data_IF_179343140213
#
_entry.id   IF_179343140213
#
_cell.length_a   1.000
_cell.length_b   1.000
_cell.length_c   1.000
_cell.angle_alpha   90.00
_cell.angle_beta   90.00
_cell.angle_gamma   90.00
#
_symmetry.space_group_name_H-M   'P 1'
#
loop_
_entity.id
_entity.type
_entity.pdbx_description
1 polymer ?
#
# COMPACT_ATOMS: atom_id res chain seq x y z
N UNK A 1 2.12 2.11 10.72
CA UNK A 1 1.23 2.13 11.58
C UNK A 1 2.15 0.58 11.98
N UNK A 2 2.08 0.62 13.66
CA UNK A 2 2.59 -0.90 14.05
C UNK A 2 1.30 -1.46 14.18
N UNK A 3 0.97 -2.74 13.93
CA UNK A 3 0.40 -3.92 13.66
C UNK A 3 -0.97 -3.80 15.12
N UNK A 4 -0.24 -3.31 16.31
CA UNK A 4 -1.10 -3.33 17.40
C UNK A 4 -1.98 -1.53 17.18
N UNK A 5 -1.64 -0.81 16.75
CA UNK A 5 -2.41 0.25 16.66
C UNK A 5 -3.75 0.12 15.91
N UNK A 6 -3.21 -0.59 14.54
CA UNK A 6 -4.04 -1.38 13.46
C UNK A 6 -5.33 -2.16 14.52
N UNK A 7 -5.13 -2.80 15.11
CA UNK A 7 -5.73 -3.64 15.86
C UNK A 7 -6.79 -3.20 16.60
N UNK A 8 -6.27 -1.83 17.80
CA UNK A 8 -6.86 -1.07 18.70
C UNK A 8 -7.75 -0.10 18.10
N UNK A 9 -7.76 0.48 16.82
CA UNK A 9 -8.35 1.17 15.73
C UNK A 9 -9.50 0.77 15.09
N UNK A 10 -8.91 -0.67 15.15
CA UNK A 10 -9.81 -1.37 14.40
C UNK A 10 -11.17 -1.12 14.68
N UNK A 11 -12.12 -1.35 13.43
CA UNK A 11 -13.14 -1.15 13.58
C UNK A 11 -13.79 -2.42 13.54
N UNK A 12 -13.48 -3.79 13.01
CA UNK A 12 -13.59 -5.11 12.53
C UNK A 12 -12.59 -5.95 13.14
N UNK A 13 -12.97 -6.68 13.75
CA UNK A 13 -12.02 -8.09 13.91
C UNK A 13 -12.37 -8.89 12.79
N UNK A 14 -11.01 -9.54 12.19
CA UNK A 14 -11.80 -10.63 10.86
C UNK A 14 -10.75 -11.99 11.22
N UNK A 15 -11.73 -13.25 11.23
CA UNK A 15 -11.16 -14.02 11.18
C UNK A 15 -11.83 -14.62 9.62
N UNK A 16 -10.31 -15.29 8.85
CA UNK A 16 -10.05 -15.29 7.61
C UNK A 16 -9.35 -17.11 7.44
N UNK A 17 -10.03 -17.57 6.41
CA UNK A 17 -9.50 -18.99 5.93
C UNK A 17 -9.85 -18.85 4.83
N UNK A 18 -8.30 -19.19 4.24
CA UNK A 18 -7.58 -18.74 2.89
C UNK A 18 -7.48 -20.16 2.38
N UNK A 19 -7.81 -20.39 1.11
CA UNK A 19 -6.97 -21.68 0.21
C UNK A 19 -6.39 -21.09 -1.16
N UNK A 20 -5.35 -21.29 -1.74
CA UNK A 20 -4.64 -20.95 -3.25
C UNK A 20 -4.09 -22.02 -4.04
N UNK A 21 -4.44 -22.31 -4.97
CA UNK A 21 -4.41 -22.68 -5.93
C UNK A 21 -3.07 -21.32 -6.93
N UNK A 22 -1.59 -21.99 -7.91
CA UNK A 22 -1.07 -21.16 -8.22
C UNK A 22 -0.22 -21.95 -9.87
N UNK A 23 -0.98 -21.70 -10.44
CA UNK A 23 -0.20 -21.86 -11.90
C UNK A 23 0.46 -20.37 -12.67
N UNK A 24 1.19 -21.22 -13.53
CA UNK A 24 2.06 -19.86 -13.94
C UNK A 24 1.45 -18.69 -14.88
N UNK A 25 0.02 -18.83 -15.15
CA UNK A 25 -0.64 -17.36 -15.09
C UNK A 25 -2.03 -17.66 -14.72
N UNK A 26 -2.19 -18.52 -13.71
CA UNK A 26 -3.41 -18.30 -12.86
C UNK A 26 -3.62 -18.25 -11.69
N UNK A 27 -4.26 -17.81 -11.31
CA UNK A 27 -4.81 -17.92 -9.43
C UNK A 27 -6.08 -18.40 -9.44
N UNK A 28 -6.30 -19.62 -8.53
CA UNK A 28 -7.82 -19.69 -7.61
C UNK A 28 -7.14 -19.51 -6.32
N UNK A 29 -8.24 -18.91 -5.48
CA UNK A 29 -8.62 -18.81 -4.27
C UNK A 29 -9.80 -19.50 -3.77
N UNK A 30 -10.18 -19.93 -2.20
CA UNK A 30 -11.14 -19.52 -1.82
C UNK A 30 -10.91 -18.48 -0.47
N UNK A 31 -11.76 -17.85 -0.45
CA UNK A 31 -11.73 -17.18 1.03
C UNK A 31 -12.80 -17.27 1.80
N UNK A 32 -12.94 -17.46 3.19
CA UNK A 32 -13.76 -17.33 4.23
C UNK A 32 -13.62 -16.45 5.39
N UNK A 33 -14.38 -15.57 5.15
CA UNK A 33 -14.32 -13.96 6.22
C UNK A 33 -16.11 -13.78 6.74
N UNK A 34 -15.63 -14.03 8.20
CA UNK A 34 -16.37 -13.68 9.37
C UNK A 34 -15.77 -12.33 10.05
N UNK A 35 -16.24 -11.80 10.31
CA UNK A 35 -16.07 -9.96 10.77
C UNK A 35 -16.79 -9.76 12.13
N UNK A 36 -16.79 -9.59 13.14
CA UNK A 36 -16.69 -8.75 14.10
C UNK A 36 -16.74 -7.43 14.61
N UNK A 37 -17.78 -6.89 15.06
CA UNK A 37 -17.92 -5.43 15.11
C UNK A 37 -16.94 -5.42 16.89
N UNK A 38 -16.20 -4.47 16.69
CA UNK A 38 -15.29 -4.06 18.20
C UNK A 38 -16.14 -2.70 18.79
N UNK A 39 -16.58 -1.81 17.90
CA UNK A 39 -17.31 -0.43 18.51
C UNK A 39 -18.72 -0.92 18.73
N UNK A 40 -19.33 -1.47 18.60
CA UNK A 40 -21.03 -2.29 18.52
C UNK A 40 -20.92 -3.10 19.09
N UNK A 41 -22.38 -3.04 20.26
CA UNK A 41 -22.47 -4.65 21.10
C UNK A 41 -23.20 -5.48 19.97
N UNK A 42 -23.56 -5.09 18.84
CA UNK A 42 -24.17 -5.92 17.88
C UNK A 42 -23.64 -5.77 16.65
N UNK A 43 -23.30 -7.29 16.19
CA UNK A 43 -22.69 -7.71 14.66
C UNK A 43 -24.27 -7.75 13.80
N UNK A 44 -25.22 -7.47 14.28
CA UNK A 44 -26.31 -7.65 13.64
C UNK A 44 -26.27 -6.82 11.52
N UNK A 45 -25.92 -6.16 11.54
CA UNK A 45 -25.58 -5.63 10.35
C UNK A 45 -24.39 -5.87 9.88
N UNK A 46 -23.30 -6.52 10.30
CA UNK A 46 -22.06 -6.52 9.86
C UNK A 46 -21.95 -7.90 8.87
N UNK A 47 -21.23 -7.53 7.77
CA UNK A 47 -21.36 -8.08 6.29
C UNK A 47 -20.33 -9.46 6.57
N UNK A 48 -20.76 -10.64 6.77
CA UNK A 48 -20.00 -12.01 6.37
C UNK A 48 -19.99 -12.15 5.16
N UNK A 49 -18.95 -12.56 4.76
CA UNK A 49 -18.29 -13.13 3.26
C UNK A 49 -17.74 -14.73 3.60
N UNK A 50 -18.93 -15.69 2.76
CA UNK A 50 -18.51 -16.94 2.71
C UNK A 50 -19.08 -17.80 2.06
N UNK A 51 -18.82 -18.56 0.96
CA UNK A 51 -17.48 -18.44 0.36
C UNK A 51 -17.39 -17.22 -0.38
N UNK A 52 -16.23 -16.97 -0.92
CA UNK A 52 -15.61 -15.93 -2.01
C UNK A 52 -14.67 -17.03 -2.61
N UNK A 53 -14.91 -16.94 -3.65
CA UNK A 53 -14.50 -17.90 -4.60
C UNK A 53 -13.67 -16.75 -5.73
N UNK A 54 -12.13 -16.55 -5.73
CA UNK A 54 -11.88 -15.54 -7.40
C UNK A 54 -10.62 -16.23 -7.77
N UNK A 55 -10.92 -16.03 -9.21
CA UNK A 55 -9.93 -16.77 -10.29
C UNK A 55 -9.56 -15.30 -11.02
N UNK A 56 -8.19 -15.79 -11.12
CA UNK A 56 -7.35 -14.69 -11.93
C UNK A 56 -6.81 -15.27 -12.92
N UNK A 57 -7.10 -14.84 -14.38
CA UNK A 57 -5.80 -15.30 -15.48
C UNK A 57 -5.34 -13.90 -15.87
N UNK A 58 -3.72 -14.21 -15.20
CA UNK A 58 -2.93 -12.94 -15.91
C UNK A 58 -2.64 -13.10 -17.41
N UNK A 59 -2.50 -12.16 -18.04
CA UNK A 59 -1.98 -12.14 -19.01
C UNK A 59 -2.04 -13.04 -20.17
N UNK A 60 -2.76 -13.65 -20.79
CA UNK A 60 -2.08 -14.97 -22.24
C UNK A 60 -2.21 -14.23 -23.80
N UNK A 61 -1.30 -14.59 -24.32
CA UNK A 61 -1.30 -14.13 -25.93
C UNK A 61 -1.80 -14.97 -26.21
N UNK A 62 -2.64 -14.61 -27.48
CA UNK A 62 -3.73 -15.36 -28.21
C UNK A 62 -3.33 -15.22 -29.70
N UNK A 63 -3.39 -17.16 -29.71
CA UNK A 63 -3.01 -17.17 -31.23
C UNK A 63 -1.55 -16.49 -31.92
N UNK A 64 -0.76 -16.67 -31.20
CA UNK A 64 0.62 -16.13 -31.74
C UNK A 64 0.68 -14.58 -32.71
N UNK A 65 -0.43 -13.72 -32.11
CA UNK A 65 -0.42 -12.50 -32.36
C UNK A 65 -0.08 -11.61 -31.98
N UNK A 66 0.11 -10.29 -31.06
CA UNK A 66 0.54 -9.66 -30.40
C UNK A 66 -0.78 -9.01 -29.23
N UNK A 67 -2.02 -9.99 -29.28
CA UNK A 67 -3.10 -9.93 -29.01
C UNK A 67 -3.22 -10.22 -27.56
N UNK A 68 -3.53 -10.23 -26.56
CA UNK A 68 -3.56 -10.90 -24.80
C UNK A 68 -4.72 -10.63 -24.37
N UNK A 69 -5.01 -11.41 -24.02
CA UNK A 69 -6.36 -11.79 -23.25
C UNK A 69 -5.96 -11.93 -21.47
N UNK A 70 -7.03 -11.30 -20.73
CA UNK A 70 -7.21 -11.14 -19.10
C UNK A 70 -8.39 -11.77 -18.41
N UNK A 71 -8.71 -12.59 -17.70
CA UNK A 71 -9.74 -12.32 -17.37
C UNK A 71 -10.08 -12.29 -15.33
N UNK A 72 -10.71 -11.59 -14.56
CA UNK A 72 -11.08 -11.43 -13.10
C UNK A 72 -12.07 -12.19 -13.14
N UNK A 73 -12.43 -13.28 -12.44
CA UNK A 73 -13.94 -13.52 -11.67
C UNK A 73 -14.20 -13.44 -10.39
N UNK A 74 -15.03 -13.71 -10.06
CA UNK A 74 -15.42 -13.63 -8.59
C UNK A 74 -16.34 -14.12 -8.09
N UNK A 75 -17.22 -15.28 -7.34
CA UNK A 75 -18.64 -15.62 -6.64
C UNK A 75 -18.10 -15.23 -5.25
N UNK A 76 -19.14 -14.25 -4.47
CA UNK A 76 -18.96 -14.41 -3.41
C UNK A 76 -20.83 -14.21 -2.71
N UNK A 77 -20.38 -15.01 -1.35
CA UNK A 77 -22.12 -14.91 -0.99
C UNK A 77 -21.72 -14.34 0.73
N UNK A 78 -22.62 -13.30 0.41
CA UNK A 78 -22.70 -12.29 1.61
C UNK A 78 -23.87 -12.29 2.30
N UNK A 79 -23.90 -12.38 3.62
CA UNK A 79 -24.59 -12.91 4.65
C UNK A 79 -25.12 -11.86 6.05
N UNK A 80 -25.60 -11.39 6.34
CA UNK A 80 -26.13 -10.84 7.81
C UNK A 80 -27.11 -11.27 8.46
N UNK A 81 -27.50 -10.61 9.74
CA UNK A 81 -28.65 -11.05 10.47
C UNK A 81 -29.27 -10.22 9.61
N UNK A 82 -29.30 -8.58 9.80
CA UNK A 82 -30.06 -7.43 9.25
C UNK A 82 -29.39 -6.70 8.50
N UNK A 83 -30.38 -6.54 7.26
CA UNK A 83 -29.43 -5.75 5.88
C UNK A 83 -30.01 -6.77 5.17
N UNK A 84 -29.28 -6.44 3.57
CA UNK A 84 -29.35 -7.19 2.45
C UNK A 84 -28.19 -8.20 2.56
N UNK A 85 -28.86 -9.22 2.17
CA UNK A 85 -27.76 -10.53 1.69
C UNK A 85 -27.90 -10.79 0.13
N UNK A 86 -26.62 -11.63 -0.24
CA UNK A 86 -26.73 -11.47 -1.79
C UNK A 86 -25.46 -12.68 -2.48
N UNK A 87 -26.42 -13.09 -2.96
CA UNK A 87 -24.71 -13.71 -3.65
C UNK A 87 -25.15 -12.89 -4.97
N UNK A 88 -23.15 -12.92 -5.44
CA UNK A 88 -22.59 -12.16 -6.18
C UNK A 88 -21.86 -13.01 -7.00
N UNK A 89 -22.00 -13.18 -8.71
CA UNK A 89 -20.38 -13.39 -9.88
C UNK A 89 -20.15 -12.47 -10.12
N UNK A 90 -19.11 -11.67 -10.16
CA UNK A 90 -18.84 -11.18 -11.38
C UNK A 90 -17.82 -11.42 -12.60
N UNK A 91 -17.15 -10.87 -13.26
CA UNK A 91 -16.59 -11.35 -14.67
C UNK A 91 -16.12 -10.34 -15.62
N UNK A 92 -15.09 -10.67 -15.72
CA UNK A 92 -14.28 -9.07 -16.25
C UNK A 92 -13.28 -9.43 -17.13
N UNK A 93 -13.46 -10.42 -18.56
CA UNK A 93 -12.63 -10.61 -19.36
C UNK A 93 -12.28 -9.07 -19.93
N UNK A 94 -10.96 -9.02 -20.72
CA UNK A 94 -9.91 -7.72 -20.97
C UNK A 94 -9.29 -8.54 -22.16
N UNK A 95 -9.33 -7.98 -23.54
CA UNK A 95 -8.06 -7.86 -24.08
C UNK A 95 -7.70 -6.47 -24.48
N UNK A 96 -6.29 -6.85 -24.77
CA UNK A 96 -5.12 -5.58 -25.06
C UNK A 96 -4.33 -5.89 -25.90
N UNK A 97 -3.59 -4.76 -26.67
CA UNK A 97 -2.83 -4.71 -27.91
C UNK A 97 -1.47 -3.92 -27.88
N UNK A 98 -0.13 -4.22 -27.23
CA UNK A 98 0.53 -3.60 -27.32
C UNK A 98 1.24 -3.15 -28.61
N UNK A 99 1.14 -2.27 -29.25
CA UNK A 99 1.10 -1.50 -30.64
C UNK A 99 2.42 -0.34 -31.10
N UNK A 100 3.87 -1.48 -30.98
CA UNK A 100 4.76 -0.40 -31.33
C UNK A 100 5.31 0.49 -32.17
N UNK A 101 4.97 2.04 -32.18
CA UNK A 101 5.56 3.13 -33.26
C UNK A 101 6.70 2.99 -32.86
N UNK A 102 7.52 1.74 -33.83
CA UNK A 102 8.28 2.33 -34.12
C UNK A 102 9.43 2.12 -33.35
N UNK A 103 10.34 2.90 -32.95
CA UNK A 103 11.70 3.50 -31.90
C UNK A 103 10.77 4.44 -30.42
N UNK A 104 9.92 4.61 -31.40
CA UNK A 104 9.02 6.46 -30.47
C UNK A 104 8.66 5.79 -29.35
N UNK A 105 7.41 4.98 -29.42
CA UNK A 105 6.66 4.29 -27.73
C UNK A 105 5.66 3.10 -28.22
N UNK A 106 4.88 3.13 -27.51
CA UNK A 106 3.96 2.04 -27.73
C UNK A 106 2.86 2.87 -27.44
N UNK A 107 1.77 2.20 -28.07
CA UNK A 107 0.42 2.50 -28.16
C UNK A 107 -0.30 1.16 -27.38
N UNK A 108 -0.80 1.07 -26.74
CA UNK A 108 -1.70 -0.16 -25.91
C UNK A 108 -3.35 0.12 -26.18
N UNK A 109 -4.17 0.25 -27.20
CA UNK A 109 -5.50 -0.11 -26.55
C UNK A 109 -6.21 -1.28 -25.74
N UNK A 110 -6.78 -1.17 -25.22
CA UNK A 110 -7.20 -2.39 -23.64
C UNK A 110 -8.91 -2.01 -24.19
N UNK A 111 -9.71 -3.18 -24.54
CA UNK A 111 -11.24 -3.65 -24.42
C UNK A 111 -11.64 -4.38 -23.24
N UNK A 112 -12.49 -4.25 -22.13
CA UNK A 112 -12.97 -4.90 -20.99
C UNK A 112 -14.63 -4.52 -21.29
N UNK A 113 -15.20 -5.98 -21.00
CA UNK A 113 -16.53 -5.93 -20.89
C UNK A 113 -16.61 -6.70 -19.24
N UNK A 114 -17.26 -6.10 -17.95
CA UNK A 114 -17.60 -6.45 -16.75
C UNK A 114 -19.30 -6.55 -16.69
N UNK A 115 -19.78 -7.81 -15.94
CA UNK A 115 -20.59 -8.58 -16.04
C UNK A 115 -21.15 -8.66 -14.32
N UNK A 116 -21.59 -7.98 -13.64
CA UNK A 116 -21.79 -8.55 -12.56
C UNK A 116 -23.66 -9.05 -12.06
N UNK A 117 -23.48 -10.36 -11.58
CA UNK A 117 -24.66 -10.77 -11.58
C UNK A 117 -24.98 -11.10 -9.80
N UNK A 118 -26.17 -10.35 -9.40
CA UNK A 118 -26.53 -10.55 -8.24
C UNK A 118 -27.94 -11.61 -7.86
N UNK A 119 -28.13 -12.24 -6.76
CA UNK A 119 -28.97 -12.99 -6.77
C UNK A 119 -30.26 -12.02 -6.47
N UNK A 120 -30.37 -11.18 -6.11
CA UNK A 120 -31.42 -10.38 -5.62
C UNK A 120 -31.05 -8.82 -5.78
N UNK A 121 -31.86 -7.54 -5.95
CA UNK A 121 -31.86 -6.33 -5.35
C UNK A 121 -31.79 -5.69 -4.28
N UNK A 122 -31.58 -4.64 -3.86
CA UNK A 122 -31.41 -4.08 -2.81
C UNK A 122 -32.91 -3.80 -2.08
N UNK A 123 -33.88 -3.70 -2.55
CA UNK A 123 -35.35 -3.70 -1.94
C UNK A 123 -35.82 -4.70 -2.55
N UNK A 124 -35.78 -5.88 -3.85
CA UNK A 124 -36.62 -6.34 -4.24
C UNK A 124 -35.53 -8.24 -3.91
N UNK A 125 -36.85 -9.12 -4.16
CA UNK A 125 -35.80 -10.84 -4.39
C UNK A 125 -35.76 -11.10 -5.31
N UNK A 126 -36.12 -10.30 -6.89
CA UNK A 126 -35.78 -10.79 -7.91
C UNK A 126 -34.21 -10.40 -8.43
N UNK A 127 -33.21 -11.16 -9.22
CA UNK A 127 -32.12 -11.38 -9.44
C UNK A 127 -31.98 -10.01 -10.27
N UNK A 128 -30.67 -9.28 -10.07
CA UNK A 128 -30.42 -7.97 -10.97
C UNK A 128 -28.78 -8.11 -11.50
N UNK A 129 -28.38 -7.44 -12.63
CA UNK A 129 -27.01 -7.67 -13.53
C UNK A 129 -26.44 -6.58 -13.71
N UNK A 130 -25.48 -6.03 -13.13
CA UNK A 130 -24.75 -4.87 -14.03
C UNK A 130 -23.85 -4.92 -14.99
N UNK A 131 -24.05 -4.22 -15.55
CA UNK A 131 -22.88 -4.27 -17.30
C UNK A 131 -21.80 -2.76 -17.10
N UNK A 132 -20.62 -3.01 -17.39
CA UNK A 132 -19.82 -1.94 -18.26
C UNK A 132 -19.09 -2.14 -18.61
N UNK A 133 -19.21 -0.99 -20.19
CA UNK A 133 -17.62 -1.23 -21.09
C UNK A 133 -16.80 -0.64 -21.16
N UNK A 134 -15.50 -1.04 -20.57
CA UNK A 134 -14.30 -0.43 -20.29
C UNK A 134 -13.85 -0.07 -21.51
N UNK A 135 -13.06 0.71 -21.99
CA UNK A 135 -11.93 1.39 -23.29
C UNK A 135 -10.63 2.18 -22.47
N UNK A 136 -9.78 1.64 -22.73
CA UNK A 136 -8.44 2.29 -22.41
C UNK A 136 -7.38 2.48 -23.83
N UNK A 137 -6.78 3.83 -23.99
CA UNK A 137 -5.71 3.71 -24.58
C UNK A 137 -4.26 4.40 -24.09
N UNK A 138 -3.65 3.65 -24.01
CA UNK A 138 -2.83 4.18 -23.32
C UNK A 138 -1.26 4.37 -24.40
N UNK A 139 -0.95 5.65 -24.77
CA UNK A 139 0.24 6.10 -25.40
C UNK A 139 1.35 6.37 -23.95
N UNK A 140 2.32 5.53 -24.44
CA UNK A 140 3.72 5.75 -23.36
C UNK A 140 4.95 6.24 -24.38
N UNK A 141 6.47 6.26 -23.93
CA UNK A 141 7.39 6.58 -24.42
C UNK A 141 8.47 6.49 -23.22
N UNK A 142 9.68 5.95 -23.58
CA UNK A 142 10.90 5.89 -22.54
C UNK A 142 12.02 6.32 -23.61
N UNK A 143 12.82 7.65 -22.56
CA UNK A 143 13.60 8.42 -22.96
C UNK A 143 14.33 8.01 -22.09
N UNK A 144 16.07 7.43 -22.58
CA UNK A 144 17.03 7.28 -21.68
C UNK A 144 18.33 8.16 -22.28
N UNK A 145 18.86 8.82 -21.29
CA UNK A 145 20.75 8.88 -21.39
C UNK A 145 21.29 8.33 -20.36
N UNK A 146 22.35 8.22 -20.61
CA UNK A 146 23.45 7.89 -19.20
C UNK A 146 24.27 9.07 -19.67
N UNK A 147 24.89 9.21 -18.34
CA UNK A 147 26.00 10.78 -17.78
C UNK A 147 27.22 9.85 -17.04
N UNK A 148 28.09 10.34 -17.83
CA UNK A 148 29.42 10.24 -17.77
C UNK A 148 29.70 10.91 -15.84
N UNK A 149 30.43 10.58 -15.04
CA UNK A 149 30.56 10.98 -13.71
C UNK A 149 31.86 11.47 -13.50
N UNK A 150 33.00 12.05 -13.12
CA UNK A 150 34.24 12.16 -13.05
C UNK A 150 34.60 11.33 -11.51
N UNK A 151 35.12 9.92 -12.03
CA UNK A 151 35.75 9.66 -10.58
C UNK A 151 34.60 8.29 -10.41
N UNK A 152 33.54 8.50 -11.09
CA UNK A 152 32.45 7.77 -10.27
C UNK A 152 31.64 7.00 -11.36
N UNK A 153 30.60 6.02 -11.04
CA UNK A 153 29.82 5.39 -11.79
C UNK A 153 28.62 5.92 -12.47
N UNK A 154 28.80 6.05 -14.20
CA UNK A 154 27.65 7.05 -14.71
C UNK A 154 26.00 6.74 -14.19
N UNK A 155 25.33 7.69 -14.31
CA UNK A 155 24.41 8.44 -14.34
C UNK A 155 23.35 7.75 -14.80
N UNK A 156 22.32 6.78 -15.21
CA UNK A 156 21.80 6.86 -16.50
C UNK A 156 19.88 7.50 -15.69
N UNK A 157 19.52 8.61 -16.27
CA UNK A 157 18.38 9.56 -16.34
C UNK A 157 17.20 8.79 -17.33
N UNK A 158 16.29 8.20 -16.82
CA UNK A 158 14.81 7.96 -17.67
C UNK A 158 13.66 8.75 -17.75
N UNK A 159 13.19 9.30 -18.45
CA UNK A 159 12.07 10.20 -18.89
C UNK A 159 11.04 9.35 -19.68
N UNK A 160 9.91 9.04 -18.52
CA UNK A 160 8.31 8.01 -19.12
C UNK A 160 7.73 8.88 -19.13
N UNK A 161 7.13 9.97 -20.08
CA UNK A 161 5.88 9.93 -19.97
C UNK A 161 4.91 9.09 -20.84
N UNK A 162 3.78 9.42 -20.37
CA UNK A 162 2.79 8.46 -20.94
C UNK A 162 0.97 9.51 -20.50
N UNK A 163 0.23 9.41 -21.45
CA UNK A 163 -0.98 9.91 -21.69
C UNK A 163 -1.59 8.44 -21.91
N UNK A 164 -3.13 8.58 -20.69
CA UNK A 164 -4.20 7.41 -20.88
C UNK A 164 -5.42 7.57 -21.07
N UNK A 165 -5.74 7.39 -21.87
CA UNK A 165 -7.56 7.57 -22.18
C UNK A 165 -8.21 6.70 -21.71
N UNK A 166 -9.35 6.95 -20.81
CA UNK A 166 -10.60 6.18 -20.17
C UNK A 166 -12.06 6.25 -20.42
N UNK A 167 -12.13 5.31 -20.95
CA UNK A 167 -14.06 5.34 -20.71
C UNK A 167 -14.53 4.57 -20.75
N UNK A 168 -15.44 4.79 -19.52
CA UNK A 168 -16.46 3.98 -18.81
C UNK A 168 -17.37 4.78 -18.58
N UNK A 169 -19.01 3.91 -19.96
CA UNK A 169 -20.04 4.91 -19.65
C UNK A 169 -21.09 4.88 -17.82
N UNK A 170 -21.57 5.75 -17.67
CA UNK A 170 -22.73 4.91 -16.58
C UNK A 170 -23.34 4.13 -16.84
N UNK A 171 -22.73 3.01 -16.15
CA UNK A 171 -23.74 1.16 -15.79
C UNK A 171 -25.13 1.99 -14.89
N UNK A 172 -26.11 1.02 -15.24
CA UNK A 172 -26.94 1.13 -14.59
C UNK A 172 -27.08 0.62 -13.32
N UNK A 173 -27.25 0.91 -12.23
CA UNK A 173 -26.66 0.75 -10.99
C UNK A 173 -28.22 0.96 -9.67
N UNK A 174 -28.93 1.06 -10.61
CA UNK A 174 -30.19 1.00 -9.99
C UNK A 174 -31.08 -0.35 -9.69
N UNK A 175 -30.86 -0.12 -7.97
CA UNK A 175 -31.58 -1.55 -7.64
C UNK A 175 -30.29 -2.60 -7.12
N UNK A 176 -29.10 -1.87 -7.14
CA UNK A 176 -27.98 -3.03 -6.69
C UNK A 176 -27.39 -2.74 -5.61
N UNK A 177 -27.61 -3.85 -5.36
CA UNK A 177 -27.18 -3.99 -3.34
C UNK A 177 -25.70 -3.70 -3.49
N UNK A 178 -24.97 -2.71 -2.44
CA UNK A 178 -23.74 -2.20 -2.26
C UNK A 178 -22.98 -2.67 -1.28
N UNK A 179 -22.33 -3.73 -1.25
CA UNK A 179 -21.12 -4.62 -0.85
C UNK A 179 -19.87 -4.16 -0.44
N UNK A 180 -19.20 -3.79 -1.76
CA UNK A 180 -17.79 -3.28 -2.07
C UNK A 180 -17.81 -2.30 -3.55
N UNK A 181 -16.47 -1.74 -3.12
CA UNK A 181 -16.22 -1.33 -4.47
C UNK A 181 -16.12 -1.64 -5.95
N UNK A 182 -16.51 -3.08 -5.94
CA UNK A 182 -17.27 -3.11 -7.16
C UNK A 182 -18.64 -3.04 -7.55
N UNK A 183 -19.57 -2.86 -6.33
CA UNK A 183 -20.94 -2.93 -6.70
C UNK A 183 -20.88 -1.19 -7.05
N UNK A 184 -20.16 -0.28 -6.74
CA UNK A 184 -20.44 1.23 -7.05
C UNK A 184 -18.71 1.62 -7.59
N UNK A 185 -18.91 2.45 -8.87
CA UNK A 185 -18.03 2.78 -9.26
C UNK A 185 -18.70 4.05 -10.48
N UNK A 186 -17.96 5.12 -10.36
CA UNK A 186 -18.04 6.11 -11.14
C UNK A 186 -17.60 6.20 -12.36
N UNK A 187 -18.35 6.65 -13.27
CA UNK A 187 -18.44 6.92 -14.59
C UNK A 187 -16.77 7.41 -15.20
N UNK A 188 -16.34 6.92 -16.44
CA UNK A 188 -15.05 7.56 -16.83
C UNK A 188 -15.05 8.39 -18.19
N UNK A 189 -14.64 9.32 -18.73
CA UNK A 189 -14.58 9.87 -19.77
C UNK A 189 -13.54 11.18 -19.39
N UNK A 190 -12.05 10.37 -18.85
CA UNK A 190 -11.36 10.37 -18.21
C UNK A 190 -9.34 10.81 -18.95
N UNK A 191 -9.24 11.97 -19.09
CA UNK A 191 -7.57 12.09 -19.92
C UNK A 191 -6.54 12.20 -18.50
N UNK A 192 -5.25 11.06 -18.58
CA UNK A 192 -4.44 10.98 -17.47
C UNK A 192 -3.22 11.49 -18.16
N UNK A 193 -2.60 11.93 -17.31
CA UNK A 193 -1.22 12.76 -18.16
C UNK A 193 -0.53 12.32 -17.20
N UNK A 194 0.77 11.71 -17.81
CA UNK A 194 1.89 10.83 -16.12
C UNK A 194 3.45 11.60 -16.57
N UNK A 195 4.48 11.77 -16.29
CA UNK A 195 5.77 11.91 -16.29
C UNK A 195 6.50 11.39 -15.39
N UNK A 196 7.02 10.09 -15.29
CA UNK A 196 7.83 9.47 -14.61
C UNK A 196 9.81 9.69 -14.77
N UNK A 197 10.17 10.76 -13.99
CA UNK A 197 11.49 10.46 -14.22
C UNK A 197 12.35 9.96 -12.90
N UNK A 198 13.33 8.79 -13.68
CA UNK A 198 14.53 7.85 -12.65
C UNK A 198 15.66 8.31 -12.70
N UNK A 199 16.57 8.20 -11.65
CA UNK A 199 17.83 8.29 -11.64
C UNK A 199 18.23 7.06 -11.40
N UNK A 200 18.97 6.41 -12.02
CA UNK A 200 20.04 5.06 -11.52
C UNK A 200 21.15 4.89 -12.08
N UNK A 201 22.64 4.26 -11.05
CA UNK A 201 23.32 4.00 -11.23
C UNK A 201 23.72 2.37 -11.28
N UNK A 202 24.47 2.45 -11.66
CA UNK A 202 25.31 0.77 -11.38
C UNK A 202 26.19 0.55 -10.54
N UNK A 203 25.82 -0.36 -9.56
CA UNK A 203 26.59 -0.55 -8.24
C UNK A 203 26.73 -2.04 -8.24
N UNK A 204 28.38 -2.05 -7.99
CA UNK A 204 29.19 -3.65 -7.65
C UNK A 204 29.18 -3.89 -6.60
N UNK A 205 28.38 -5.29 -6.57
CA UNK A 205 27.88 -5.66 -4.89
C UNK A 205 28.61 -7.06 -4.96
N UNK A 206 30.11 -7.42 -4.49
CA UNK A 206 31.02 -8.66 -4.95
C UNK A 206 31.24 -8.60 -6.46
N UNK A 207 31.07 -9.47 -6.72
CA UNK A 207 31.13 -10.04 -8.51
C UNK A 207 29.68 -9.51 -9.12
N UNK A 208 28.54 -9.60 -8.51
CA UNK A 208 27.03 -8.80 -9.13
C UNK A 208 27.35 -7.17 -9.30
N UNK A 209 27.02 -7.01 -10.48
CA UNK A 209 26.79 -5.75 -11.14
C UNK A 209 24.95 -5.78 -10.86
N UNK A 210 24.21 -4.53 -10.30
CA UNK A 210 23.53 -4.37 -10.04
C UNK A 210 23.18 -2.47 -10.84
N UNK A 211 21.70 -2.82 -11.35
CA UNK A 211 21.47 -1.22 -11.70
C UNK A 211 20.68 -1.17 -9.77
N UNK A 212 20.82 0.27 -9.19
CA UNK A 212 20.62 0.93 -7.88
C UNK A 212 19.54 2.03 -8.35
N UNK A 213 18.30 2.39 -8.33
CA UNK A 213 17.88 3.33 -8.83
C UNK A 213 17.80 4.78 -7.63
N UNK A 214 18.64 5.33 -7.39
CA UNK A 214 18.92 6.57 -6.76
C UNK A 214 17.90 7.03 -6.51
N UNK A 215 16.67 7.37 -7.24
CA UNK A 215 15.18 8.18 -6.86
C UNK A 215 14.73 8.09 -7.83
N UNK A 216 13.06 8.22 -7.60
CA UNK A 216 12.17 9.14 -9.01
C UNK A 216 11.33 9.93 -8.69
N UNK A 217 10.83 10.80 -9.43
CA UNK A 217 9.72 11.58 -9.55
C UNK A 217 8.57 11.40 -10.26
N UNK A 218 7.17 11.17 -10.03
CA UNK A 218 6.17 11.00 -11.07
C UNK A 218 5.24 12.05 -10.88
N UNK A 219 4.94 12.48 -11.72
CA UNK A 219 3.69 13.57 -12.17
C UNK A 219 2.91 13.51 -12.51
N UNK A 220 1.54 12.91 -12.10
CA UNK A 220 0.06 12.60 -12.08
C UNK A 220 -1.13 13.44 -12.24
N UNK A 221 -1.72 13.76 -13.17
CA UNK A 221 -2.86 14.48 -13.39
C UNK A 221 -4.09 13.80 -14.01
N UNK A 222 -5.28 14.03 -14.02
CA UNK A 222 -6.29 13.36 -14.61
C UNK A 222 -7.34 14.50 -15.16
N UNK A 223 -8.13 14.58 -16.34
CA UNK A 223 -8.97 15.49 -16.64
C UNK A 223 -10.06 14.74 -17.14
N UNK A 224 -10.90 15.21 -16.43
CA UNK A 224 -12.71 15.28 -16.36
C UNK A 224 -13.30 15.82 -17.81
N UNK A 225 -13.18 14.82 -18.99
CA UNK A 225 -14.20 15.34 -20.10
C UNK A 225 -15.32 15.83 -19.82
N UNK A 226 -16.06 14.90 -19.17
CA UNK A 226 -17.86 15.12 -18.93
C UNK A 226 -18.00 15.81 -17.60
N UNK A 227 -18.10 14.71 -16.59
CA UNK A 227 -18.38 14.90 -15.15
C UNK A 227 -16.97 14.33 -14.20
N UNK A 228 -16.87 15.37 -13.28
CA UNK A 228 -15.89 14.96 -11.88
C UNK A 228 -16.44 14.59 -10.84
N UNK A 229 -15.86 13.05 -10.02
CA UNK A 229 -16.77 13.12 -8.67
C UNK A 229 -16.48 14.21 -7.71
N UNK A 230 -15.66 15.18 -8.01
CA UNK A 230 -15.48 16.86 -7.41
C UNK A 230 -15.88 17.73 -7.83
N UNK A 231 -16.77 17.76 -8.96
CA UNK A 231 -17.27 18.60 -9.57
C UNK A 231 -16.56 19.54 -10.17
N UNK A 232 -14.58 19.13 -10.34
CA UNK A 232 -13.89 19.81 -10.90
C UNK A 232 -13.75 19.09 -12.02
N UNK A 233 -12.91 20.31 -13.62
CA UNK A 233 -12.78 19.43 -14.28
C UNK A 233 -11.16 18.49 -14.53
N UNK A 234 -10.57 18.99 -13.16
CA UNK A 234 -9.03 18.66 -13.31
C UNK A 234 -9.16 17.70 -12.08
N UNK A 235 -8.07 16.85 -11.74
CA UNK A 235 -8.20 16.79 -10.41
C UNK A 235 -6.55 17.02 -10.08
N UNK A 236 -7.02 16.84 -8.61
CA UNK A 236 -5.46 17.25 -7.88
C UNK A 236 -4.48 16.95 -8.77
N UNK A 237 -3.03 17.70 -9.13
CA UNK A 237 -1.86 17.24 -9.20
C UNK A 237 -1.08 16.75 -8.34
N UNK A 238 -1.13 15.04 -8.07
CA UNK A 238 -0.12 13.88 -7.23
C UNK A 238 1.14 14.01 -8.13
N UNK A 239 2.32 14.28 -6.66
CA UNK A 239 3.58 14.32 -7.09
C UNK A 239 3.88 13.43 -6.17
N UNK A 240 4.26 11.89 -6.46
CA UNK A 240 5.04 11.02 -5.58
C UNK A 240 6.37 10.71 -6.06
N UNK A 241 7.16 10.24 -5.13
CA UNK A 241 9.41 10.21 -5.55
C UNK A 241 9.49 9.86 -3.80
N UNK A 242 10.51 8.82 -4.68
CA UNK A 242 11.42 8.52 -3.67
C UNK A 242 13.42 8.58 -3.51
N UNK A 243 13.66 9.12 -2.84
CA UNK A 243 14.83 9.76 -2.57
C UNK A 243 15.92 8.95 -2.27
N UNK A 244 16.91 8.43 -2.47
CA UNK A 244 18.02 7.54 -1.91
C UNK A 244 19.14 8.16 -2.40
N UNK A 245 20.49 8.23 -0.70
CA UNK A 245 21.46 8.02 -0.92
C UNK A 245 22.12 6.99 -0.92
N UNK A 246 23.55 6.67 -1.54
CA UNK A 246 24.57 5.49 -1.55
C UNK A 246 24.91 5.45 -0.28
N UNK A 247 25.87 4.43 0.35
CA UNK A 247 26.63 4.04 1.23
C UNK A 247 28.05 5.67 1.14
N UNK A 248 28.17 5.90 2.28
CA UNK A 248 28.30 4.76 3.74
C UNK A 248 26.83 5.29 4.60
N UNK A 249 25.77 6.44 4.59
CA UNK A 249 24.65 6.65 5.29
C UNK A 249 23.81 6.19 4.05
N UNK A 250 22.84 5.49 4.15
CA UNK A 250 21.73 4.79 3.54
C UNK A 250 20.30 6.16 4.58
N UNK A 251 20.13 6.94 3.24
CA UNK A 251 19.08 8.07 3.49
C UNK A 251 18.09 7.21 2.58
N UNK A 252 16.95 7.45 2.79
CA UNK A 252 15.82 7.58 1.98
C UNK A 252 14.95 8.43 2.30
N UNK A 253 14.14 9.41 1.45
CA UNK A 253 13.08 10.00 1.52
C UNK A 253 12.22 10.05 0.46
N UNK A 254 10.84 9.46 1.30
CA UNK A 254 9.79 9.20 0.72
C UNK A 254 8.65 10.12 0.70
N UNK A 255 8.08 11.03 -0.55
CA UNK A 255 7.31 12.06 -0.51
C UNK A 255 5.99 11.61 -1.82
N UNK A 256 4.78 11.51 -0.98
CA UNK A 256 3.44 11.47 -1.75
C UNK A 256 2.58 12.71 -1.41
N UNK A 257 2.56 13.28 -2.42
CA UNK A 257 1.66 14.70 -2.01
C UNK A 257 0.35 15.35 -3.26
N UNK A 258 -0.36 15.70 -2.98
CA UNK A 258 -1.40 15.87 -3.92
C UNK A 258 -1.64 17.46 -3.77
N UNK A 259 -1.77 17.95 -4.88
CA UNK A 259 -1.76 20.02 -4.71
C UNK A 259 -3.17 20.08 -5.19
N UNK A 260 -4.18 20.64 -4.93
CA UNK A 260 -5.00 21.39 -5.35
C UNK A 260 -5.19 21.98 -5.92
N UNK A 261 -5.34 22.63 -7.21
CA UNK A 261 -5.18 24.05 -8.44
C UNK A 261 -6.06 25.04 -7.58
N UNK A 262 -7.29 24.65 -7.66
CA UNK A 262 -8.48 25.37 -7.15
C UNK A 262 -8.74 26.36 -6.22
N UNK A 263 -7.90 25.56 -4.79
CA UNK A 263 -7.90 26.03 -3.79
C UNK A 263 -6.35 26.85 -3.81
N UNK A 264 -5.76 26.36 -4.56
CA UNK A 264 -3.69 26.61 -4.34
C UNK A 264 -3.08 26.64 -3.23
N UNK A 265 -3.33 25.35 -3.02
CA UNK A 265 -3.21 24.71 -1.60
C UNK A 265 -2.63 22.85 -1.99
N UNK A 266 -1.84 22.73 -1.00
CA UNK A 266 -1.62 21.23 -0.95
C UNK A 266 -2.38 20.61 -0.13
N UNK A 267 -3.04 19.65 -0.67
CA UNK A 267 -4.58 18.89 -0.40
C UNK A 267 -4.29 17.69 0.91
N UNK A 268 -3.11 16.91 0.53
CA UNK A 268 -2.27 16.27 0.65
C UNK A 268 -0.97 15.89 0.77
N UNK A 269 -0.08 15.83 1.91
CA UNK A 269 1.28 15.18 2.09
C UNK A 269 1.42 14.73 2.99
N UNK A 270 2.51 13.40 2.33
CA UNK A 270 2.98 12.08 3.35
C UNK A 270 4.40 12.47 3.04
N UNK A 271 5.03 12.39 4.40
CA UNK A 271 6.53 12.45 3.92
C UNK A 271 7.03 11.05 4.60
N UNK A 272 8.43 10.33 4.63
CA UNK A 272 8.82 9.77 6.14
C UNK A 272 10.61 9.93 5.41
N UNK A 273 11.22 10.35 5.63
CA UNK A 273 12.76 10.20 6.48
C UNK A 273 13.10 9.19 6.79
N UNK A 274 13.92 8.60 6.29
CA UNK A 274 14.58 7.25 6.64
C UNK A 274 15.94 7.74 7.07
N UNK A 275 16.76 7.18 8.15
CA UNK A 275 18.10 7.55 8.06
C UNK A 275 18.26 5.69 8.60
N UNK A 276 19.64 5.38 8.39
CA UNK A 276 20.35 3.95 8.80
C UNK A 276 21.61 4.21 8.69
N UNK A 277 22.45 3.86 10.43
CA UNK A 277 23.57 4.51 10.41
C UNK A 277 24.13 2.96 10.77
N UNK A 278 24.54 1.94 9.46
CA UNK A 278 24.72 1.05 9.88
C UNK A 278 23.91 0.16 10.42
N UNK A 279 24.34 -0.94 11.19
CA UNK A 279 23.29 -2.03 11.84
C UNK A 279 22.87 -1.72 13.77
N UNK A 280 23.64 -0.19 13.81
CA UNK A 280 23.47 0.01 15.26
C UNK A 280 22.75 1.49 15.64
N UNK A 281 22.33 2.13 14.36
CA UNK A 281 21.30 3.26 14.62
C UNK A 281 20.33 3.62 13.56
N UNK A 282 19.15 3.74 13.50
CA UNK A 282 18.43 4.34 13.21
C UNK A 282 17.18 5.35 13.56
N UNK A 283 16.65 6.23 12.45
CA UNK A 283 16.00 7.52 12.81
C UNK A 283 15.18 7.49 11.46
N UNK A 284 13.64 7.27 11.77
CA UNK A 284 12.89 7.53 10.72
C UNK A 284 11.80 8.71 11.75
N UNK A 285 11.62 9.94 10.50
CA UNK A 285 10.69 11.34 10.97
C UNK A 285 9.85 10.77 9.86
N UNK A 286 8.45 11.46 10.23
CA UNK A 286 7.36 11.40 8.74
C UNK A 286 6.67 12.44 9.64
N UNK A 287 5.55 12.43 8.80
CA UNK A 287 4.62 13.49 8.60
C UNK A 287 3.65 13.41 7.89
N UNK A 288 2.34 13.50 8.39
CA UNK A 288 0.88 13.13 7.65
C UNK A 288 0.09 14.56 7.64
N UNK A 289 -0.20 14.93 6.29
CA UNK A 289 -1.14 16.08 6.69
C UNK A 289 -2.36 15.94 5.23
N UNK A 290 -3.32 15.95 5.91
CA UNK A 290 -4.74 16.05 4.76
C UNK A 290 -5.71 16.83 5.19
N UNK A 291 -6.24 17.89 4.25
CA UNK A 291 -6.84 19.05 4.55
C UNK A 291 -8.67 18.55 4.50
N UNK A 292 -9.60 18.73 5.31
CA UNK A 292 -10.91 18.57 5.05
C UNK A 292 -11.39 18.61 3.89
N UNK A 293 -12.76 17.78 3.52
CA UNK A 293 -13.34 17.96 2.10
C UNK A 293 -12.76 16.66 1.19
N UNK A 294 -13.45 16.44 -0.16
CA UNK A 294 -12.91 15.44 -1.04
C UNK A 294 -11.56 15.59 -1.44
N UNK A 295 -10.40 14.49 -0.83
CA UNK A 295 -9.49 14.01 -1.33
C UNK A 295 -9.38 13.26 -2.68
N UNK A 296 -8.67 13.55 -3.41
CA UNK A 296 -8.68 12.68 -4.61
C UNK A 296 -7.53 11.18 -4.36
N UNK A 297 -8.22 10.43 -5.06
CA UNK A 297 -7.82 8.93 -4.65
C UNK A 297 -7.16 8.10 -6.04
N UNK A 298 -5.60 7.70 -5.67
CA UNK A 298 -4.90 6.78 -6.67
C UNK A 298 -5.78 5.73 -6.57
N UNK A 299 -6.13 5.47 -8.27
CA UNK A 299 -6.65 4.35 -8.77
C UNK A 299 -7.33 4.13 -8.53
N UNK A 300 -8.69 3.04 -9.43
CA UNK A 300 -9.28 2.27 -8.92
C UNK A 300 -9.46 1.36 -9.33
N UNK A 301 -10.68 0.45 -9.75
CA UNK A 301 -10.74 -1.16 -9.98
C UNK A 301 -10.51 -1.40 -11.40
N UNK A 302 -10.85 -0.09 -12.70
CA UNK A 302 -9.94 -0.48 -13.51
C UNK A 302 -8.40 -0.09 -13.71
N UNK A 303 -7.80 0.93 -12.86
CA UNK A 303 -6.68 1.58 -13.43
C UNK A 303 -5.99 1.69 -12.46
N UNK A 304 -4.67 1.00 -11.53
CA UNK A 304 -4.42 1.36 -10.41
C UNK A 304 -3.34 3.08 -10.90
N UNK A 305 -3.51 3.76 -11.79
CA UNK A 305 -2.67 5.31 -11.93
C UNK A 305 -3.46 6.28 -12.09
N UNK A 306 -4.68 6.39 -12.41
CA UNK A 306 -5.63 7.41 -12.72
C UNK A 306 -6.40 8.00 -11.15
N UNK A 307 -6.67 9.20 -11.52
CA UNK A 307 -7.33 10.09 -10.37
C UNK A 307 -8.58 10.44 -10.63
N UNK A 308 -9.75 8.97 -10.55
CA UNK A 308 -10.73 8.87 -10.80
C UNK A 308 -11.82 8.95 -9.83
N UNK A 309 -11.22 8.80 -8.94
CA UNK A 309 -12.23 8.92 -7.33
C UNK A 309 -11.53 9.86 -6.28
N UNK A 310 -12.81 10.08 -5.40
CA UNK A 310 -12.44 11.33 -4.52
C UNK A 310 -13.01 10.31 -3.05
N UNK A 311 -12.50 10.55 -1.86
CA UNK A 311 -12.74 9.85 -0.28
C UNK A 311 -12.74 11.64 0.06
N UNK A 312 -13.85 11.78 1.04
CA UNK A 312 -14.25 13.05 2.10
C UNK A 312 -13.67 12.72 3.16
N UNK A 313 -12.45 13.90 3.24
CA UNK A 313 -12.02 13.43 4.54
C UNK A 313 -12.67 14.35 5.19
N UNK A 314 -13.08 14.02 6.71
CA UNK A 314 -14.22 15.04 7.57
C UNK A 314 -13.68 15.91 8.49
N UNK A 315 -12.17 16.01 8.85
CA UNK A 315 -11.31 16.82 9.88
C UNK A 315 -10.05 16.77 8.49
N UNK A 316 -9.37 17.77 9.50
CA UNK A 316 -7.58 17.52 9.22
C UNK A 316 -6.70 16.14 9.56
N UNK A 317 -6.03 15.87 8.97
CA UNK A 317 -5.42 15.34 9.85
C UNK A 317 -4.15 16.14 9.87
N UNK A 318 -3.31 15.53 10.56
CA UNK A 318 -2.08 16.45 10.25
C UNK A 318 -1.51 15.47 11.87
N UNK A 319 -0.73 14.66 11.96
CA UNK A 319 0.47 14.02 12.78
C UNK A 319 2.21 14.64 11.85
N UNK A 320 2.77 13.88 13.11
CA UNK A 320 4.03 13.76 12.91
C UNK A 320 4.41 12.28 13.35
N UNK A 321 5.23 11.25 13.30
CA UNK A 321 5.86 10.34 13.62
C UNK A 321 7.38 10.21 13.74
N UNK A 322 7.91 9.71 14.68
CA UNK A 322 9.40 9.65 15.06
C UNK A 322 9.26 8.29 15.42
N UNK A 323 10.37 7.97 15.05
CA UNK A 323 11.06 6.48 15.82
C UNK A 323 12.35 6.52 15.60
N UNK A 324 13.17 6.38 16.64
CA UNK A 324 14.62 5.91 16.56
C UNK A 324 15.23 4.79 17.55
N UNK A 325 15.75 3.74 16.94
CA UNK A 325 16.87 2.61 17.81
C UNK A 325 18.21 2.97 17.52
N UNK A 326 18.79 2.33 18.76
CA UNK A 326 19.94 2.12 18.50
C UNK A 326 20.14 1.11 19.34
N UNK A 327 21.18 0.17 18.99
CA UNK A 327 21.99 -1.24 19.27
C UNK A 327 23.00 -0.55 20.28
N UNK A 328 23.17 -0.73 21.70
CA UNK A 328 23.96 -0.31 22.57
C UNK A 328 24.82 -1.51 23.00
N UNK A 329 26.31 -0.92 23.50
CA UNK A 329 27.04 -2.20 24.26
C UNK A 329 26.42 -2.96 25.33
N UNK A 330 26.92 -4.31 25.17
CA UNK A 330 26.71 -5.43 25.59
C UNK A 330 25.52 -5.87 25.59
N UNK A 331 25.41 -5.70 24.08
CA UNK A 331 23.62 -6.45 23.25
C UNK A 331 22.35 -5.86 24.13
N UNK A 332 22.45 -4.81 24.56
CA UNK A 332 20.98 -3.58 24.90
C UNK A 332 20.87 -3.34 23.72
N UNK A 333 19.52 -3.60 23.37
CA UNK A 333 18.85 -2.30 21.99
C UNK A 333 17.27 -1.84 23.07
N UNK A 334 17.63 -0.47 22.30
CA UNK A 334 16.31 0.47 22.97
C UNK A 334 16.34 0.94 21.92
N UNK A 335 14.79 1.11 21.45
CA UNK A 335 13.62 2.36 20.75
C UNK A 335 12.52 2.78 21.40
N UNK A 336 12.59 3.88 20.64
CA UNK A 336 11.45 4.78 21.15
C UNK A 336 10.72 5.05 19.74
N UNK A 337 9.73 5.20 20.04
CA UNK A 337 8.35 5.61 18.80
C UNK A 337 7.38 6.75 19.61
N UNK A 338 6.99 7.68 18.92
CA UNK A 338 6.07 8.25 19.24
C UNK A 338 5.10 8.69 18.17
N UNK A 339 4.30 9.11 18.15
CA UNK A 339 2.82 9.88 17.58
C UNK A 339 2.99 11.38 18.06
N UNK A 340 2.52 12.26 17.36
CA UNK A 340 2.21 13.67 17.49
C UNK A 340 0.95 14.34 16.91
N UNK A 341 0.04 14.43 17.31
CA UNK A 341 -0.94 15.01 16.94
C UNK A 341 -1.13 16.66 17.16
N UNK A 342 -0.27 17.53 16.07
CA UNK A 342 -0.30 18.86 15.78
C UNK A 342 -1.29 19.92 15.79
N UNK A 343 -2.65 19.16 15.69
CA UNK A 343 -3.75 20.21 15.79
C UNK A 343 -3.71 20.16 17.95
N UNK A 344 -4.17 18.97 18.19
CA UNK A 344 -4.22 19.27 19.85
C UNK A 344 -2.92 19.30 20.60
N UNK A 345 -2.06 19.37 19.74
CA UNK A 345 -0.77 19.51 20.69
C UNK A 345 -0.22 18.41 21.57
N UNK A 346 -0.85 17.24 21.24
CA UNK A 346 -0.43 15.99 22.51
C UNK A 346 0.15 14.87 21.97
N UNK A 347 0.91 14.27 22.59
CA UNK A 347 1.10 12.70 21.99
C UNK A 347 0.19 11.86 22.37
N UNK A 348 -0.53 11.01 21.44
CA UNK A 348 -1.69 10.37 21.43
C UNK A 348 -0.95 8.67 21.59
N UNK A 349 0.31 8.32 21.52
CA UNK A 349 0.74 7.50 21.61
C UNK A 349 2.45 7.48 21.55
N UNK A 350 3.26 6.92 23.37
CA UNK A 350 4.79 6.89 23.41
C UNK A 350 5.12 6.05 23.64
N UNK A 351 5.63 4.58 22.59
CA UNK A 351 6.36 3.36 22.93
C UNK A 351 7.67 3.96 22.92
N UNK A 352 8.20 2.44 24.13
CA UNK A 352 9.77 2.46 24.55
C UNK A 352 9.91 1.22 24.83
N UNK A 353 10.80 0.76 23.53
CA UNK A 353 11.23 -0.38 24.14
C UNK A 353 12.56 -0.62 24.60
N UNK A 354 12.87 -1.71 25.68
CA UNK A 354 14.28 -1.90 25.70
C UNK A 354 14.76 -3.26 25.67
N UNK A 355 15.15 -3.97 24.74
CA UNK A 355 15.29 -5.15 24.72
C UNK A 355 17.30 -5.62 24.92
N UNK A 356 17.61 -6.89 25.67
CA UNK A 356 18.72 -7.23 26.12
C UNK A 356 18.98 -8.85 25.74
N UNK A 357 19.72 -9.02 25.16
CA UNK A 357 19.69 -10.44 24.05
C UNK A 357 21.29 -10.97 25.15
N UNK A 358 20.75 -12.33 25.92
CA UNK A 358 22.43 -12.96 26.42
C UNK A 358 23.48 -13.07 25.83
N UNK A 359 24.83 -13.10 26.61
CA UNK A 359 25.73 -13.48 25.63
C UNK A 359 25.90 -14.82 25.05
N UNK A 360 25.36 -15.38 25.19
CA UNK A 360 25.39 -17.02 25.02
C UNK A 360 24.19 -17.27 23.75
N UNK A 361 23.18 -15.71 23.72
CA UNK A 361 22.28 -15.90 22.18
C UNK A 361 21.56 -16.81 22.54
N UNK A 362 21.20 -17.42 23.74
CA UNK A 362 19.85 -18.90 23.39
C UNK A 362 18.77 -17.69 24.85
N UNK A 363 19.39 -17.01 25.59
CA UNK A 363 17.97 -15.86 25.81
C UNK A 363 17.64 -14.17 25.85
N UNK A 364 16.96 -14.05 25.76
CA UNK A 364 16.54 -12.42 26.15
C UNK A 364 15.65 -11.93 26.64
N UNK A 365 15.44 -10.99 27.01
CA UNK A 365 14.71 -10.29 27.87
C UNK A 365 14.19 -8.92 27.60
N UNK A 366 13.29 -8.67 27.39
CA UNK A 366 12.68 -7.36 26.98
C UNK A 366 11.97 -6.50 28.06
N UNK A 367 11.64 -5.24 27.57
CA UNK A 367 10.62 -4.23 28.64
C UNK A 367 9.72 -3.20 27.48
N UNK A 368 8.88 -3.31 27.33
CA UNK A 368 7.78 -1.84 26.73
C UNK A 368 7.16 -1.21 27.59
N UNK A 369 7.42 0.02 27.40
CA UNK A 369 6.52 0.74 28.35
C UNK A 369 5.89 1.48 27.08
N UNK A 370 4.73 1.26 27.11
CA UNK A 370 3.38 2.08 26.17
C UNK A 370 2.69 3.38 27.01
N UNK A 371 2.96 4.87 26.30
CA UNK A 371 2.28 5.75 27.37
C UNK A 371 1.54 6.34 26.22
N UNK A 372 -0.02 6.25 26.75
CA UNK A 372 -1.26 7.30 25.89
C UNK A 372 -2.04 8.33 27.48
N UNK A 373 -2.48 9.21 26.52
CA UNK A 373 -3.43 9.64 27.48
C UNK A 373 -3.78 9.36 28.70
N UNK A 374 -5.19 8.33 28.45
CA UNK A 374 -5.80 7.65 29.26
C UNK A 374 -5.18 6.35 29.47
N UNK A 375 -4.30 5.77 29.75
CA UNK A 375 -3.79 4.57 29.46
C UNK A 375 -2.44 4.55 29.25
N UNK A 376 -1.83 3.74 30.67
CA UNK A 376 -0.26 3.30 30.62
C UNK A 376 -0.19 1.86 30.70
N UNK A 377 0.48 1.22 30.03
CA UNK A 377 0.75 -0.29 29.96
C UNK A 377 2.27 -0.70 29.97
N UNK A 378 2.38 -1.41 30.93
CA UNK A 378 3.87 -2.56 30.61
C UNK A 378 3.83 -3.67 30.26
N UNK A 379 5.12 -4.30 29.74
CA UNK A 379 4.82 -5.91 29.37
C UNK A 379 6.76 -5.90 29.34
N UNK A 380 6.78 -7.12 29.48
CA UNK A 380 8.12 -7.98 29.72
C UNK A 380 7.75 -9.37 29.14
N UNK A 381 9.22 -9.44 28.09
CA UNK A 381 9.00 -10.23 26.96
C UNK A 381 10.47 -11.36 27.61
N UNK A 382 10.05 -12.39 27.75
CA UNK A 382 11.48 -13.19 27.70
C UNK A 382 11.38 -14.25 26.46
N UNK A 383 12.84 -14.18 26.28
CA UNK A 383 13.04 -14.84 24.97
C UNK A 383 13.41 -16.40 25.36
N UNK A 384 13.51 -17.80 25.07
CA UNK A 384 14.15 -18.73 24.84
C UNK A 384 14.81 -19.42 23.55
N UNK A 385 15.59 -18.93 23.57
CA UNK A 385 16.27 -19.32 21.44
C UNK A 385 16.40 -20.52 21.74
N UNK A 386 15.60 -21.47 20.58
CA UNK A 386 15.54 -22.64 20.55
C UNK A 386 14.45 -23.38 21.15
N UNK A 387 14.13 -23.01 22.31
CA UNK A 387 12.86 -23.85 23.24
C UNK A 387 11.33 -23.63 22.23
N UNK A 388 10.82 -22.67 21.17
CA UNK A 388 10.01 -22.55 20.93
C UNK A 388 9.69 -20.89 21.50
N UNK A 389 8.37 -20.10 20.72
CA UNK A 389 8.06 -18.88 21.40
C UNK A 389 6.42 -18.84 21.47
N UNK A 390 5.88 -18.65 22.51
CA UNK A 390 4.03 -18.15 22.57
C UNK A 390 3.92 -16.37 21.94
N UNK A 391 2.87 -16.32 20.70
CA UNK A 391 2.80 -15.36 21.06
C UNK A 391 1.81 -14.57 22.17
N UNK A 392 2.07 -12.87 22.17
CA UNK A 392 1.34 -12.12 22.93
C UNK A 392 0.92 -10.84 22.38
N UNK A 393 -0.06 -10.36 22.28
CA UNK A 393 -0.57 -8.92 21.94
C UNK A 393 0.83 -8.19 21.69
N UNK A 394 1.93 -8.45 22.88
CA UNK A 394 2.86 -7.41 22.80
C UNK A 394 4.18 -7.74 21.35
N UNK A 395 3.77 -9.42 21.22
CA UNK A 395 5.28 -10.01 20.70
C UNK A 395 5.49 -9.97 19.27
N UNK A 396 4.06 -8.81 18.53
CA UNK A 396 4.15 -8.22 16.73
C UNK A 396 4.61 -7.04 17.28
N UNK A 397 4.23 -6.01 18.52
CA UNK A 397 5.00 -5.35 18.49
C UNK A 397 6.46 -4.68 18.99
N UNK A 398 6.79 -5.82 20.04
CA UNK A 398 8.32 -5.97 20.03
C UNK A 398 8.87 -6.36 18.68
N UNK A 399 8.29 -7.24 17.82
CA UNK A 399 9.22 -7.73 16.78
C UNK A 399 9.41 -6.44 15.50
N UNK A 400 7.79 -5.91 15.48
CA UNK A 400 8.22 -4.57 14.49
C UNK A 400 9.16 -3.81 15.21
N UNK A 401 9.10 -3.19 16.29
CA UNK A 401 9.90 -2.38 17.00
C UNK A 401 11.34 -2.49 16.84
N UNK A 402 11.81 -3.49 16.81
CA UNK A 402 13.39 -3.78 16.48
C UNK A 402 14.16 -4.24 15.68
N UNK A 403 13.14 -5.15 14.81
CA UNK A 403 13.50 -5.60 13.37
C UNK A 403 14.57 -5.05 12.91
N UNK A 404 14.31 -3.29 12.13
CA UNK A 404 15.30 -2.06 11.96
C UNK A 404 16.50 -2.71 12.31
N UNK A 405 16.88 -2.68 13.61
CA UNK A 405 18.00 -3.41 14.40
C UNK A 405 18.47 -4.31 13.61
N UNK A 406 17.97 -5.16 12.94
CA UNK A 406 18.50 -6.62 12.80
C UNK A 406 18.16 -7.71 13.62
N UNK A 407 17.22 -7.38 14.52
CA UNK A 407 16.93 -8.07 15.67
C UNK A 407 15.87 -8.64 15.72
N UNK A 408 15.95 -9.70 15.42
CA UNK A 408 14.60 -10.67 15.72
C UNK A 408 14.72 -11.40 16.96
N UNK A 409 13.70 -11.10 18.10
CA UNK A 409 13.24 -11.71 18.97
C UNK A 409 13.09 -12.93 19.38
N UNK A 410 12.45 -13.60 17.95
CA UNK A 410 12.58 -15.16 18.09
C UNK A 410 13.34 -16.10 17.10
N UNK A 411 14.85 -14.94 16.87
CA UNK A 411 15.76 -15.68 16.47
C UNK A 411 16.86 -14.92 16.46
N UNK A 412 17.12 -15.38 18.08
CA UNK A 412 18.21 -14.74 18.69
C UNK A 412 19.48 -15.35 18.00
N UNK A 413 19.98 -16.58 18.02
CA UNK A 413 20.87 -17.04 17.03
C UNK A 413 21.23 -16.54 15.97
N UNK A 414 20.40 -15.82 14.73
CA UNK A 414 20.27 -15.64 13.46
C UNK A 414 20.92 -13.97 13.08
N UNK A 415 20.61 -13.27 14.28
CA UNK A 415 21.15 -12.21 14.81
C UNK A 415 22.53 -11.98 13.66
N UNK A 416 23.05 -11.35 12.44
CA UNK A 416 24.32 -10.76 12.69
C UNK A 416 25.16 -10.37 13.54
N UNK A 417 26.72 -10.94 13.96
CA UNK A 417 27.30 -10.27 15.24
C UNK A 417 27.03 -8.47 14.26
N UNK A 418 26.65 -7.59 15.65
CA UNK A 418 27.60 -6.22 15.46
C UNK A 418 29.02 -6.47 15.26
N UNK A 419 29.85 -5.88 14.49
CA UNK A 419 31.04 -6.00 14.49
C UNK A 419 31.66 -5.49 15.88
N UNK A 420 32.43 -6.66 16.52
CA UNK A 420 33.16 -6.43 17.66
C UNK A 420 33.58 -5.14 17.52
N UNK A 421 33.67 -3.92 17.31
CA UNK A 421 34.84 -2.62 18.06
C UNK A 421 34.18 -2.61 19.68
N UNK A 422 34.78 -3.36 19.90
CA UNK A 422 35.69 -3.65 21.34
C UNK A 422 37.54 -3.42 20.50
N UNK A 423 37.58 -2.13 20.50
CA UNK A 423 39.02 -1.75 20.76
C UNK A 423 38.97 -0.42 21.34
N UNK A 424 39.12 -0.42 22.72
CA UNK A 424 39.65 1.18 23.41
C UNK A 424 40.37 1.93 22.37
N UNK A 425 39.29 2.79 22.79
CA UNK A 425 39.72 4.27 23.96
C UNK A 425 38.36 4.83 24.26
#
# INVERSE_FOLDING_TARGET
>A
MSENVLQRVAVFQESQAYLTRRWDNQVLYGLTRYSQNLTSLSDKTVLQTFPEIGYSLSPARLGGIPLYAGLDTTFDSFSRQQGVDAQRADLFPRLWAPIPIARYGTLTPLAGFRETFYSRGFQTSDPVTKEALYFSLTADTRLSRRFAQAGGEPVTHKIEPALIYEYLPQPRQSGIPVFNDVDSFAKKNLLTYSLTNRLSTMVVDGETRRYLEMGYIRLTQSQHLTSSPTGKPWSDLRAEGIARTLNPFPVELDVDAFYNHALGKISAVNTDLRLNFAKEFFLTIGQRFTLPGPAAVRGDLFNPMTLNDAIVQTQTTHFYNAEAGVALPYNLYAVVRGYLDQDARTFPEMNYGLYYVGSSRCWGAGFLFIQRPDQTEFAFVFTLGGVGFTDSPFSALYRGLFQRLGLDIQKLRDVSQLPSSARSF
#
